data_IF_603810142730
#
_entry.id   IF_603810142730
#
_cell.length_a   1.000
_cell.length_b   1.000
_cell.length_c   1.000
_cell.angle_alpha   90.00
_cell.angle_beta   90.00
_cell.angle_gamma   90.00
#
_symmetry.space_group_name_H-M   'P 1'
#
loop_
_entity.id
_entity.type
_entity.pdbx_description
1 polymer ?
#
# COMPACT_ATOMS: atom_id res chain seq x y z
N UNK A 1 -6.26 0.40 -10.30
CA UNK A 1 -6.81 1.43 -11.29
C UNK A 1 -6.63 2.71 -10.36
N UNK A 2 -6.19 3.82 -10.03
CA UNK A 2 -7.40 4.75 -9.08
C UNK A 2 -8.40 5.50 -9.71
N UNK A 3 -8.84 5.16 -8.22
CA UNK A 3 -10.29 5.57 -8.42
C UNK A 3 -10.99 7.36 -9.45
N UNK A 4 -10.54 7.72 -9.45
CA UNK A 4 -10.35 8.90 -10.83
C UNK A 4 -9.97 8.34 -12.68
N UNK A 5 -9.92 7.20 -12.48
CA UNK A 5 -9.21 6.79 -13.69
C UNK A 5 -8.20 7.09 -14.51
N UNK A 6 -7.63 7.97 -13.73
CA UNK A 6 -6.32 8.60 -14.58
C UNK A 6 -4.84 7.95 -14.31
N UNK A 7 -4.86 7.10 -13.88
CA UNK A 7 -3.53 6.34 -12.95
C UNK A 7 -3.36 4.93 -12.90
N UNK A 8 -2.63 4.25 -12.87
CA UNK A 8 -2.57 2.84 -11.70
C UNK A 8 -1.32 3.10 -10.57
N UNK A 9 -1.57 2.82 -9.52
CA UNK A 9 -0.91 2.88 -8.43
C UNK A 9 -0.43 0.71 -8.46
N UNK A 10 0.92 0.95 -8.33
CA UNK A 10 1.78 -0.21 -8.41
C UNK A 10 3.06 -0.59 -7.43
N UNK A 11 3.07 -1.42 -7.07
CA UNK A 11 4.43 -1.52 -6.32
C UNK A 11 5.69 -2.05 -7.89
N UNK A 12 6.57 -2.17 -7.52
CA UNK A 12 8.07 -2.29 -8.35
C UNK A 12 9.05 -2.25 -7.60
N UNK A 13 10.23 -3.56 -7.52
CA UNK A 13 11.30 -4.11 -7.17
C UNK A 13 12.60 -2.77 -7.57
N UNK A 14 13.27 -2.11 -6.98
CA UNK A 14 14.67 -1.22 -7.08
C UNK A 14 15.84 -2.69 -7.70
N UNK A 15 16.70 -1.93 -7.89
CA UNK A 15 18.06 -2.91 -7.93
C UNK A 15 18.26 -3.57 -6.75
N UNK A 16 17.89 -3.07 -5.82
CA UNK A 16 18.47 -4.18 -4.68
C UNK A 16 17.20 -4.99 -4.14
N UNK A 17 16.36 -5.15 -5.11
CA UNK A 17 15.16 -5.81 -4.88
C UNK A 17 14.09 -5.59 -3.51
N UNK A 18 13.96 -4.62 -3.41
CA UNK A 18 13.44 -3.38 -2.31
C UNK A 18 12.12 -2.97 -3.00
N UNK A 19 10.74 -3.34 -2.57
CA UNK A 19 9.84 -2.84 -3.79
C UNK A 19 9.22 -1.52 -3.14
N UNK A 20 8.95 -0.64 -3.85
CA UNK A 20 8.64 0.78 -3.90
C UNK A 20 7.12 0.91 -4.71
N UNK A 21 6.35 2.25 -4.01
CA UNK A 21 5.09 2.54 -4.27
C UNK A 21 5.46 3.63 -5.42
N UNK A 22 4.59 2.89 -7.17
CA UNK A 22 4.54 3.93 -7.93
C UNK A 22 3.54 4.15 -8.23
N UNK A 23 2.75 5.64 -8.97
CA UNK A 23 1.63 5.79 -9.96
C UNK A 23 2.16 5.88 -11.05
N UNK A 24 1.80 5.41 -12.03
CA UNK A 24 1.76 5.75 -13.63
C UNK A 24 0.82 6.48 -14.03
N UNK A 25 0.74 7.69 -14.24
CA UNK A 25 -0.15 8.81 -15.20
C UNK A 25 -0.68 8.13 -16.34
N UNK A 26 -1.88 7.71 -16.72
CA UNK A 26 -2.60 7.26 -18.03
C UNK A 26 -2.26 8.44 -19.01
N UNK A 27 -2.44 10.02 -19.08
CA UNK A 27 -2.90 11.08 -19.48
C UNK A 27 -1.26 11.41 -20.46
N UNK A 28 -0.16 11.41 -19.06
CA UNK A 28 1.38 12.02 -19.18
C UNK A 28 2.18 10.81 -19.77
N UNK A 29 1.73 9.46 -19.78
CA UNK A 29 2.70 8.04 -19.45
C UNK A 29 3.78 8.01 -18.90
N UNK A 30 3.49 8.74 -17.53
CA UNK A 30 4.67 9.12 -16.62
C UNK A 30 4.68 8.08 -15.41
N UNK A 31 5.46 7.92 -14.98
CA UNK A 31 5.57 6.79 -13.82
C UNK A 31 6.16 8.09 -12.47
N UNK A 32 5.68 8.21 -11.55
CA UNK A 32 5.98 8.43 -10.49
C UNK A 32 6.10 8.09 -9.06
N UNK A 33 7.53 7.82 -8.39
CA UNK A 33 7.56 7.25 -6.37
C UNK A 33 6.57 7.91 -5.98
N UNK A 34 5.57 7.24 -5.18
CA UNK A 34 4.88 8.34 -4.10
C UNK A 34 5.78 8.31 -3.14
N UNK A 35 6.12 7.51 -2.41
CA UNK A 35 6.34 7.47 -0.55
C UNK A 35 8.08 6.57 -1.23
N UNK A 36 8.40 7.31 -0.35
CA UNK A 36 9.96 7.12 0.07
C UNK A 36 10.18 5.84 0.91
N UNK A 37 8.84 5.24 1.72
CA UNK A 37 8.97 3.75 2.25
C UNK A 37 9.50 2.73 1.39
N UNK A 38 10.00 1.58 1.80
CA UNK A 38 9.69 1.04 0.93
C UNK A 38 8.87 0.19 1.60
N UNK A 39 7.44 -0.37 0.63
CA UNK A 39 6.63 -1.01 0.65
C UNK A 39 5.96 -1.76 -0.38
N UNK A 40 4.89 -2.78 -0.06
CA UNK A 40 4.22 -3.95 -1.13
C UNK A 40 2.81 -3.39 -1.15
N UNK A 41 2.10 -4.21 -1.73
CA UNK A 41 0.22 -4.22 -1.85
C UNK A 41 -0.28 -3.44 -1.64
N UNK A 42 0.23 -1.93 -2.48
CA UNK A 42 -0.98 -0.52 -2.28
C UNK A 42 -2.53 -1.36 -2.65
N UNK A 43 -3.16 -0.35 -1.73
CA UNK A 43 -4.95 -0.35 -1.93
C UNK A 43 -5.32 0.62 -1.43
N UNK A 44 -6.18 1.18 -2.20
CA UNK A 44 -6.96 2.28 -2.20
C UNK A 44 -8.01 2.41 -1.06
N UNK A 45 -7.52 2.82 0.27
CA UNK A 45 -9.05 2.95 1.40
C UNK A 45 -9.67 4.58 0.89
N UNK A 46 -9.58 4.98 0.05
CA UNK A 46 -10.47 6.36 -0.40
C UNK A 46 -9.98 7.14 -1.65
N UNK A 47 -10.41 7.99 -2.60
CA UNK A 47 -9.74 8.58 -3.56
C UNK A 47 -8.32 8.96 -3.68
N UNK A 48 -7.98 9.70 -2.27
CA UNK A 48 -6.56 10.30 -2.03
C UNK A 48 -5.71 9.30 -1.18
N UNK A 49 -6.25 8.49 -0.53
CA UNK A 49 -5.19 7.76 0.39
C UNK A 49 -5.59 6.26 0.42
N UNK A 50 -4.11 5.54 -0.33
CA UNK A 50 -3.57 4.36 -0.15
C UNK A 50 -3.11 3.81 1.14
N UNK A 51 -3.33 2.69 1.67
CA UNK A 51 -2.41 1.74 2.53
C UNK A 51 -1.59 0.55 1.72
N UNK A 52 -0.42 0.80 2.37
CA UNK A 52 0.39 -0.80 1.73
C UNK A 52 1.45 -1.05 2.90
N UNK A 53 1.83 -2.53 2.96
CA UNK A 53 2.27 -2.88 3.65
C UNK A 53 4.18 -2.70 3.37
N UNK A 54 4.65 -1.93 4.92
CA UNK A 54 5.69 -1.55 5.25
C UNK A 54 6.80 -3.27 4.78
N UNK A 55 7.94 -3.30 4.16
CA UNK A 55 8.46 -3.85 3.91
C UNK A 55 9.96 -3.31 4.48
N UNK A 56 10.50 -4.01 5.14
CA UNK A 56 11.95 -4.01 5.83
C UNK A 56 13.29 -5.18 4.98
N UNK A 57 14.04 -4.79 4.95
CA UNK A 57 15.30 -5.30 4.32
C UNK A 57 15.40 -7.11 4.97
N UNK A 58 15.78 -8.00 4.31
CA UNK A 58 15.53 -9.61 5.38
C UNK A 58 16.60 -10.61 4.72
N UNK A 59 16.86 -11.61 5.22
CA UNK A 59 17.59 -12.72 4.40
C UNK A 59 16.44 -13.49 4.32
N UNK A 60 15.61 -13.48 4.20
CA UNK A 60 13.76 -13.93 3.84
C UNK A 60 14.07 -15.42 3.02
N UNK A 61 15.59 -15.66 2.25
CA UNK A 61 15.72 -17.00 1.04
C UNK A 61 15.88 -16.55 -0.04
N UNK A 62 15.77 -17.18 -1.54
CA UNK A 62 16.57 -17.36 -2.32
C UNK A 62 15.38 -16.18 -3.04
N UNK A 63 16.03 -15.11 -3.70
CA UNK A 63 15.45 -13.56 -4.10
C UNK A 63 14.56 -12.92 -2.95
N UNK A 64 14.63 -13.17 -2.10
CA UNK A 64 13.55 -12.22 -0.93
C UNK A 64 14.92 -11.39 -0.26
N UNK A 65 15.14 -10.00 -0.81
CA UNK A 65 15.66 -8.84 0.31
C UNK A 65 15.05 -7.98 0.49
N UNK A 66 13.73 -8.05 0.64
CA UNK A 66 12.51 -8.22 1.89
C UNK A 66 11.25 -8.53 2.26
N UNK A 67 10.64 -8.53 3.49
CA UNK A 67 9.26 -8.76 3.92
C UNK A 67 8.77 -7.71 4.79
N UNK A 68 7.49 -8.42 4.67
CA UNK A 68 6.70 -7.09 6.00
C UNK A 68 6.95 -7.47 7.03
N UNK A 69 6.62 -6.69 8.08
CA UNK A 69 7.23 -6.24 8.87
C UNK A 69 5.89 -6.38 10.03
N UNK A 70 5.01 -6.16 9.50
CA UNK A 70 3.79 -6.07 9.56
C UNK A 70 2.91 -4.70 10.05
N UNK A 71 3.57 -3.29 9.72
CA UNK A 71 3.40 -2.28 9.55
C UNK A 71 2.50 -2.36 8.86
N UNK A 72 1.27 -1.09 8.59
CA UNK A 72 0.81 -0.87 7.35
C UNK A 72 0.98 0.86 7.53
N UNK A 73 1.26 0.89 6.13
CA UNK A 73 1.83 2.63 6.12
C UNK A 73 0.28 2.89 5.35
N UNK A 74 -0.15 4.13 5.64
CA UNK A 74 -1.50 4.95 4.68
C UNK A 74 -0.54 6.16 3.82
N UNK A 75 -0.58 6.51 2.66
CA UNK A 75 -0.11 7.87 1.73
C UNK A 75 -1.15 8.65 1.34
N UNK A 76 -1.23 9.71 2.10
CA UNK A 76 -2.37 10.48 1.78
C UNK A 76 -1.55 11.57 0.03
N UNK A 77 -2.29 11.25 -0.83
CA UNK A 77 -2.05 11.12 -1.86
C UNK A 77 -1.86 13.09 -2.55
N UNK A 78 -2.66 13.38 -1.53
CA UNK A 78 -2.62 15.13 -1.51
C UNK A 78 -1.73 16.03 -0.74
N UNK A 79 -0.95 15.39 -0.21
CA UNK A 79 0.18 15.85 0.86
C UNK A 79 1.69 15.50 1.12
N UNK A 80 1.36 14.32 0.02
CA UNK A 80 2.73 13.67 -0.43
C UNK A 80 3.69 12.96 1.21
N UNK A 81 2.67 12.65 2.21
CA UNK A 81 3.10 12.13 3.20
C UNK A 81 2.45 10.93 3.94
N UNK A 82 3.41 9.80 4.36
CA UNK A 82 2.75 8.86 4.92
C UNK A 82 2.98 8.75 6.55
N UNK A 83 2.20 8.22 7.13
CA UNK A 83 1.50 7.53 8.42
C UNK A 83 1.28 6.55 9.16
N UNK A 84 1.69 5.70 9.63
CA UNK A 84 1.40 4.69 10.21
C UNK A 84 0.10 4.35 10.73
N UNK A 85 -0.60 2.97 9.79
CA UNK A 85 -2.12 2.75 10.40
C UNK A 85 -2.00 2.29 11.63
N UNK A 86 -3.38 2.80 12.47
CA UNK A 86 -3.60 2.13 13.46
C UNK A 86 -5.16 1.07 13.50
N UNK A 87 -4.88 -0.22 13.56
CA UNK A 87 -6.04 -1.15 13.01
C UNK A 87 -6.31 -1.67 14.47
N UNK A 88 -5.58 -1.06 15.74
CA UNK A 88 -5.97 -1.81 16.78
C UNK A 88 -7.33 -1.62 17.25
N UNK A 89 -7.77 -0.37 17.06
CA UNK A 89 -9.86 -0.62 16.78
C UNK A 89 -10.46 -1.19 16.38
N UNK A 90 -10.84 -2.22 17.31
CA UNK A 90 -11.36 -3.60 17.39
C UNK A 90 -12.97 -2.97 17.35
N UNK A 91 -13.76 -3.01 15.97
CA UNK A 91 -14.89 -2.46 15.69
C UNK A 91 -15.75 -4.13 16.91
N UNK A 92 -16.58 -3.59 18.47
CA UNK A 92 -17.38 -4.49 19.03
C UNK A 92 -18.21 -5.39 18.46
N UNK A 93 -17.86 -6.98 17.95
CA UNK A 93 -18.64 -7.45 17.87
C UNK A 93 -18.20 -8.05 16.34
N UNK A 94 -17.00 -7.48 15.65
CA UNK A 94 -16.35 -8.00 14.35
C UNK A 94 -15.08 -8.37 14.68
N UNK A 95 -14.57 -9.08 15.56
CA UNK A 95 -13.11 -9.72 15.92
C UNK A 95 -12.72 -9.62 17.36
N UNK A 96 -12.22 -10.80 18.05
CA UNK A 96 -11.53 -10.88 19.24
C UNK A 96 -10.05 -10.49 19.30
N UNK A 97 -9.39 -10.75 20.76
CA UNK A 97 -8.15 -10.30 20.91
C UNK A 97 -7.17 -10.98 20.39
N UNK A 98 -6.48 -10.08 19.71
CA UNK A 98 -5.37 -10.35 18.51
C UNK A 98 -5.18 -10.90 17.32
N UNK A 99 -5.86 -9.86 16.61
CA UNK A 99 -5.38 -9.90 14.80
C UNK A 99 -4.02 -10.23 14.79
N UNK A 100 -3.49 -11.67 14.05
CA UNK A 100 -1.73 -11.08 13.96
C UNK A 100 -2.20 -10.26 12.46
N UNK A 101 -0.58 -9.92 12.88
CA UNK A 101 -0.29 -9.16 11.99
C UNK A 101 -1.08 -7.92 10.07
N UNK A 102 -1.18 -7.07 10.98
CA UNK A 102 -1.87 -5.68 9.93
C UNK A 102 -0.97 -5.90 8.56
N UNK A 103 -1.97 -6.64 7.93
CA UNK A 103 -1.48 -6.49 5.94
C UNK A 103 -2.73 -6.07 4.93
N UNK A 104 -2.65 -5.43 4.42
CA UNK A 104 -3.66 -5.32 3.12
C UNK A 104 -3.53 -6.17 2.07
N UNK A 105 -2.72 -7.07 2.29
CA UNK A 105 -2.88 -8.64 1.63
C UNK A 105 -4.83 -9.08 1.56
N UNK A 106 -5.33 -9.03 2.10
CA UNK A 106 -6.81 -9.29 2.11
C UNK A 106 -7.77 -8.09 2.42
N UNK A 107 -7.13 -6.60 1.99
CA UNK A 107 -7.99 -6.05 2.27
C UNK A 107 -8.53 -5.84 0.38
N UNK A 108 -9.59 -5.55 -0.10
CA UNK A 108 -9.85 -5.82 -1.44
C UNK A 108 -10.83 -4.48 -1.63
N UNK A 109 -9.97 -3.72 -2.52
CA UNK A 109 -11.05 -2.25 -3.43
C UNK A 109 -11.84 -2.67 -4.19
N UNK A 110 -12.83 -2.21 -3.47
CA UNK A 110 -14.46 -2.15 -4.64
C UNK A 110 -14.69 -0.93 -4.91
N UNK A 111 -14.65 -0.38 -5.97
CA UNK A 111 -15.38 1.17 -6.74
C UNK A 111 -16.41 0.46 -7.58
N UNK A 112 -17.46 1.10 -6.69
CA UNK A 112 -18.36 1.28 -7.70
C UNK A 112 -18.53 2.68 -8.63
N UNK A 113 -17.97 2.66 -9.73
CA UNK A 113 -18.56 3.82 -10.37
C UNK A 113 -20.17 4.02 -10.54
N UNK A 114 -20.12 5.58 -10.17
CA UNK A 114 -21.60 5.99 -10.06
C UNK A 114 -21.86 5.82 -11.59
N UNK A 115 -22.77 5.94 -12.40
CA UNK A 115 -23.85 5.45 -13.39
C UNK A 115 -23.71 6.93 -13.99
#
# INVERSE_FOLDING_TARGET
MTPDDAGIIYDTYDAGGQPHIWRFDLATHTATQLSEATGSIPVFVNPNVIWFDEEQPCRCGPGGSSAPDGVTLSHDMSTGRDATVDTTLIVPGIGGPALPQTSTRYLLDVWLAPF
#
